data_IF_533034868730
#
_entry.id   IF_533034868730
#
_cell.length_a   1.000
_cell.length_b   1.000
_cell.length_c   1.000
_cell.angle_alpha   90.00
_cell.angle_beta   90.00
_cell.angle_gamma   90.00
#
_symmetry.space_group_name_H-M   'P 1'
#
loop_
_entity.id
_entity.type
_entity.pdbx_description
1 polymer ?
#
# COMPACT_ATOMS: atom_id res chain seq x y z
N UNK A 1 27.89 11.72 -6.73
CA UNK A 1 28.51 10.36 -7.48
C UNK A 1 28.69 10.77 -8.68
N UNK A 2 30.57 10.51 -8.57
CA UNK A 2 30.95 10.18 -10.08
C UNK A 2 30.43 9.24 -10.63
N UNK A 3 30.16 9.50 -12.20
CA UNK A 3 29.38 8.25 -13.03
C UNK A 3 30.66 6.91 -13.28
N UNK A 4 30.03 5.99 -12.93
CA UNK A 4 31.14 4.57 -13.10
C UNK A 4 31.29 4.27 -15.03
N UNK A 5 32.62 4.49 -14.80
CA UNK A 5 32.87 4.67 -16.46
C UNK A 5 32.59 3.39 -17.34
N UNK A 6 31.74 2.51 -16.90
CA UNK A 6 31.34 1.55 -18.18
C UNK A 6 30.08 1.71 -18.31
N UNK A 7 29.24 2.56 -17.95
CA UNK A 7 27.81 2.82 -17.91
C UNK A 7 27.73 3.85 -18.91
N UNK A 8 27.13 3.78 -20.17
CA UNK A 8 26.50 4.53 -21.23
C UNK A 8 25.71 5.75 -20.87
N UNK A 9 25.66 6.93 -21.07
CA UNK A 9 24.77 8.01 -20.76
C UNK A 9 23.00 7.07 -21.08
N UNK A 10 22.66 6.53 -21.94
CA UNK A 10 21.51 5.71 -21.76
C UNK A 10 20.92 5.14 -20.50
N UNK A 11 22.09 4.22 -20.46
CA UNK A 11 21.52 3.41 -19.16
C UNK A 11 21.90 4.03 -17.57
N UNK A 12 22.59 5.30 -17.39
CA UNK A 12 22.80 6.42 -16.54
C UNK A 12 21.25 6.83 -16.55
N UNK A 13 20.81 7.38 -17.42
CA UNK A 13 19.20 8.06 -17.74
C UNK A 13 18.09 6.94 -17.39
N UNK A 14 18.64 5.68 -17.92
CA UNK A 14 17.46 4.92 -17.55
C UNK A 14 17.49 4.04 -15.62
N UNK A 15 18.60 4.32 -15.36
CA UNK A 15 18.92 4.19 -13.61
C UNK A 15 17.88 5.44 -12.82
N UNK A 16 18.42 6.73 -13.23
CA UNK A 16 17.44 7.89 -13.05
C UNK A 16 16.08 7.69 -12.85
N UNK A 17 15.57 6.98 -13.84
CA UNK A 17 13.85 6.84 -13.84
C UNK A 17 13.58 5.86 -12.79
N UNK A 18 14.46 5.17 -12.07
CA UNK A 18 14.28 4.56 -11.11
C UNK A 18 14.16 4.88 -9.46
N UNK A 19 13.47 5.87 -9.86
CA UNK A 19 13.27 6.26 -8.45
C UNK A 19 11.65 5.55 -7.70
N UNK A 20 11.16 5.83 -6.67
CA UNK A 20 10.18 4.82 -5.50
C UNK A 20 9.05 5.61 -6.26
N UNK A 21 8.96 7.35 -6.90
CA UNK A 21 7.81 7.81 -6.72
C UNK A 21 7.26 7.64 -8.35
N UNK A 22 8.05 7.16 -9.53
CA UNK A 22 8.29 6.19 -10.74
C UNK A 22 7.68 4.85 -10.53
N UNK A 23 8.34 4.17 -9.78
CA UNK A 23 7.49 2.59 -9.86
C UNK A 23 6.04 2.91 -9.28
N UNK A 24 5.72 3.94 -8.32
CA UNK A 24 4.23 4.03 -7.70
C UNK A 24 3.43 4.19 -8.61
N UNK A 25 4.36 5.37 -9.77
CA UNK A 25 3.14 5.88 -10.45
C UNK A 25 3.27 5.00 -11.78
N UNK A 26 3.56 4.08 -11.67
CA UNK A 26 4.02 3.33 -13.49
C UNK A 26 3.08 2.47 -12.78
N UNK A 27 3.18 1.77 -11.50
CA UNK A 27 2.22 0.61 -10.95
C UNK A 27 2.44 -0.97 -11.72
N UNK A 28 3.62 -1.10 -11.94
CA UNK A 28 3.27 -2.68 -12.96
C UNK A 28 2.90 -3.41 -12.19
N UNK A 29 2.26 -4.45 -12.69
CA UNK A 29 1.78 -5.85 -12.54
C UNK A 29 2.54 -6.42 -11.06
N UNK A 30 3.38 -6.62 -11.50
CA UNK A 30 4.01 -7.42 -10.11
C UNK A 30 4.20 -6.39 -9.12
N UNK A 31 4.22 -5.37 -9.04
CA UNK A 31 3.67 -4.47 -7.77
C UNK A 31 2.42 -4.51 -7.28
N UNK A 32 1.65 -4.15 -8.01
CA UNK A 32 0.16 -4.57 -8.23
C UNK A 32 -0.07 -5.94 -6.94
N UNK A 33 0.33 -6.97 -7.50
CA UNK A 33 0.15 -8.40 -6.69
C UNK A 33 0.72 -8.41 -5.38
N UNK A 34 2.24 -8.07 -5.24
CA UNK A 34 2.66 -7.88 -4.18
C UNK A 34 1.85 -6.77 -2.97
N UNK A 35 1.52 -5.68 -3.57
CA UNK A 35 0.12 -5.32 -2.05
C UNK A 35 -1.15 -5.78 -2.46
N UNK A 36 -2.09 -6.56 -3.24
CA UNK A 36 -2.71 -7.16 -3.30
C UNK A 36 -2.33 -8.66 -1.66
N UNK A 37 -1.06 -9.07 -2.37
CA UNK A 37 -0.75 -10.30 -1.25
C UNK A 37 -1.07 -10.33 0.19
N UNK A 38 0.36 -8.87 0.47
CA UNK A 38 0.23 -7.72 1.83
C UNK A 38 -1.51 -7.61 2.20
N UNK A 39 -1.98 -7.10 1.10
CA UNK A 39 -3.22 -6.16 2.33
C UNK A 39 -4.08 -8.14 2.46
N UNK A 40 -4.11 -8.89 1.85
CA UNK A 40 -4.98 -10.03 2.28
C UNK A 40 -4.19 -10.93 3.81
N UNK A 41 -2.97 -10.64 3.36
CA UNK A 41 -2.20 -11.36 4.65
C UNK A 41 -2.85 -10.19 6.02
N UNK A 42 -2.75 -9.15 5.93
CA UNK A 42 -2.93 -7.75 6.82
C UNK A 42 -4.52 -8.49 7.22
N UNK A 43 -5.55 -8.60 6.30
CA UNK A 43 -6.73 -8.33 6.79
C UNK A 43 -7.16 -9.80 7.36
N UNK A 44 -6.18 -10.58 7.17
CA UNK A 44 -6.25 -12.15 8.08
C UNK A 44 -5.60 -11.75 9.17
N UNK A 45 -4.68 -11.06 9.37
CA UNK A 45 -4.76 -10.90 10.97
C UNK A 45 -5.11 -9.95 11.87
N UNK A 46 -6.17 -9.25 11.01
CA UNK A 46 -7.04 -8.57 12.08
C UNK A 46 -8.51 -8.92 11.91
N UNK A 47 -8.75 -10.38 11.41
CA UNK A 47 -9.77 -11.13 11.34
C UNK A 47 -10.79 -10.58 10.36
N UNK A 48 -10.57 -10.09 9.31
CA UNK A 48 -11.04 -9.83 8.32
C UNK A 48 -11.82 -10.42 7.66
N UNK A 49 -12.69 -11.03 7.26
CA UNK A 49 -13.18 -11.88 6.31
C UNK A 49 -13.79 -12.09 5.30
N UNK A 50 -14.00 -10.67 5.44
CA UNK A 50 -15.10 -10.43 3.75
C UNK A 50 -14.18 -9.49 3.05
N UNK A 51 -12.74 -9.24 3.16
CA UNK A 51 -11.79 -8.35 2.32
C UNK A 51 -11.76 -9.21 0.87
N UNK A 52 -11.96 -8.11 -0.14
CA UNK A 52 -11.46 -8.47 -1.44
C UNK A 52 -10.86 -7.05 -2.00
N UNK A 53 -9.87 -7.59 -2.89
CA UNK A 53 -8.93 -6.87 -3.34
C UNK A 53 -9.78 -5.71 -4.27
N UNK A 54 -10.92 -6.32 -4.59
CA UNK A 54 -11.96 -5.65 -5.64
C UNK A 54 -12.74 -4.45 -4.53
N UNK A 55 -12.86 -4.51 -3.41
CA UNK A 55 -13.37 -4.10 -2.46
C UNK A 55 -13.14 -2.14 -2.65
N UNK A 56 -13.73 -1.39 -2.75
CA UNK A 56 -13.87 -0.37 -2.88
C UNK A 56 -13.09 0.55 -1.50
N UNK A 57 -12.27 1.43 -1.45
CA UNK A 57 -11.71 1.96 -0.53
C UNK A 57 -12.66 2.55 0.29
N UNK A 58 -13.51 3.77 -0.02
CA UNK A 58 -14.84 4.19 0.37
C UNK A 58 -15.52 2.87 1.21
N UNK A 59 -15.45 1.85 1.33
CA UNK A 59 -16.14 0.72 2.09
C UNK A 59 -14.95 0.30 3.18
N UNK A 60 -13.95 0.39 2.67
CA UNK A 60 -12.64 -0.14 3.49
C UNK A 60 -12.78 0.85 4.63
N UNK A 61 -13.07 2.18 4.12
CA UNK A 61 -12.69 3.49 4.90
C UNK A 61 -13.84 3.40 5.96
N UNK A 62 -15.06 3.38 5.64
CA UNK A 62 -16.53 3.49 6.60
C UNK A 62 -16.35 2.12 7.25
N UNK A 63 -16.15 1.14 6.95
CA UNK A 63 -15.76 -0.01 8.17
C UNK A 63 -14.90 0.21 9.41
N UNK A 64 -13.54 0.86 8.80
CA UNK A 64 -12.67 1.63 9.77
C UNK A 64 -12.83 2.40 10.64
N UNK A 65 -14.24 3.44 10.45
CA UNK A 65 -14.52 4.50 11.20
C UNK A 65 -15.29 3.86 12.11
N UNK A 66 -16.33 3.22 11.83
CA UNK A 66 -17.30 2.45 12.43
C UNK A 66 -16.61 1.75 13.90
N UNK A 67 -15.76 0.88 13.16
CA UNK A 67 -14.95 0.11 14.49
C UNK A 67 -14.04 1.46 15.42
N UNK A 68 -13.81 2.30 14.89
CA UNK A 68 -12.81 3.23 15.77
C UNK A 68 -13.98 4.24 16.46
N UNK A 69 -15.33 4.21 16.06
CA UNK A 69 -16.40 5.04 16.68
C UNK A 69 -16.52 4.07 17.91
N UNK A 70 -16.92 2.73 17.56
CA UNK A 70 -16.88 1.47 18.72
C UNK A 70 -15.54 1.64 20.16
N UNK A 71 -14.46 1.18 19.48
CA UNK A 71 -13.39 1.38 19.94
C UNK A 71 -13.08 2.88 21.03
N UNK A 72 -14.01 3.71 20.46
CA UNK A 72 -13.74 5.25 21.55
C UNK A 72 -14.66 5.14 22.44
N UNK A 73 -15.68 4.72 22.10
CA UNK A 73 -17.13 4.40 23.28
C UNK A 73 -16.78 3.57 24.37
N UNK A 74 -15.92 2.55 23.96
CA UNK A 74 -15.44 1.80 24.82
C UNK A 74 -14.17 2.08 25.65
N UNK A 75 -13.47 2.71 25.16
CA UNK A 75 -12.23 3.29 25.82
C UNK A 75 -12.87 4.76 26.71
N UNK A 76 -14.23 5.53 26.26
CA UNK A 76 -14.64 6.49 27.39
C UNK A 76 -14.59 6.01 28.57
N UNK A 77 -14.51 6.28 29.77
CA UNK A 77 -15.41 5.57 30.85
C UNK A 77 -16.54 6.89 30.88
N UNK A 78 -17.74 5.51 31.01
CA UNK A 78 -19.08 6.16 31.61
C UNK A 78 -18.80 7.08 33.06
N UNK A 79 -19.16 8.32 32.43
CA UNK A 79 -18.86 9.49 33.16
C UNK A 79 -20.23 9.09 33.88
#
# INVERSE_FOLDING_TARGET
>A
MEPRPDIIEADLKALQKRTLTNLYNQRPAWLAMAHQQLDAAVATAYGRTDYSPDTPDDEILKRLLALNLERSATIRPSA
#
